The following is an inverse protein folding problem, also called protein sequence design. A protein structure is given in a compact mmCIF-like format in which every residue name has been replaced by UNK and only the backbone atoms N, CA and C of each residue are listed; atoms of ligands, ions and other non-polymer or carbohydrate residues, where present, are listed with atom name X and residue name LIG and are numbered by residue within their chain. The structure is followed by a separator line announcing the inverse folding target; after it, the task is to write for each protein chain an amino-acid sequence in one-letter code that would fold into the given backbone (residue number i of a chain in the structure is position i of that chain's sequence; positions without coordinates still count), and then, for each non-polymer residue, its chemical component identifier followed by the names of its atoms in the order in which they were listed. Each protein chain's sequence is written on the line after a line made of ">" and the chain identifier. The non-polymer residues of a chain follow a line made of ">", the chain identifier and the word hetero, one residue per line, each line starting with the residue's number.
data_IF_257041953264
#
_entry.id   IF_257041953264
#
_cell.length_a   1.000
_cell.length_b   1.000
_cell.length_c   1.000
_cell.angle_alpha   90.00
_cell.angle_beta   90.00
_cell.angle_gamma   90.00
#
_symmetry.space_group_name_H-M   'P 1'
#
loop_
_entity.id
_entity.type
_entity.pdbx_description
1 polymer ?
#
# COMPACT_ATOMS: atom_id res chain seq x y z
N UNK A 1 -0.79 5.97 19.86
CA UNK A 1 -1.53 5.04 20.64
C UNK A 1 -3.30 5.68 21.09
N UNK A 2 -4.06 4.79 20.58
CA UNK A 2 -5.20 5.51 21.77
C UNK A 2 -4.44 5.75 22.97
N UNK A 3 -5.55 6.00 24.02
CA UNK A 3 -5.48 6.65 25.58
C UNK A 3 -5.02 5.24 26.11
N UNK A 4 -5.11 4.00 25.76
CA UNK A 4 -5.24 2.85 26.24
C UNK A 4 -4.40 2.02 26.11
N UNK A 5 -2.97 3.13 25.33
CA UNK A 5 -1.93 2.44 24.95
C UNK A 5 -2.16 1.21 23.71
N UNK A 6 -3.03 1.04 23.32
CA UNK A 6 -3.17 0.11 22.16
C UNK A 6 -2.95 0.82 20.78
N UNK A 7 -2.77 0.00 19.46
CA UNK A 7 -2.84 0.68 18.58
C UNK A 7 -3.84 1.92 17.82
N UNK A 8 -3.08 2.53 17.02
CA UNK A 8 -4.44 3.40 16.65
C UNK A 8 -5.96 3.23 16.26
N UNK A 9 -5.85 1.97 15.41
CA UNK A 9 -6.82 1.29 14.70
C UNK A 9 -6.84 0.22 14.67
N UNK A 10 -8.11 -0.96 13.62
CA UNK A 10 -8.13 -2.18 13.80
C UNK A 10 -7.10 -2.89 12.33
N UNK A 11 -6.03 -2.27 11.80
CA UNK A 11 -5.62 -2.71 10.61
C UNK A 11 -4.53 -4.10 10.94
N UNK A 12 -4.75 -4.92 10.09
CA UNK A 12 -4.12 -6.46 10.13
C UNK A 12 -2.71 -6.47 9.47
N UNK A 13 -1.60 -6.67 9.53
CA UNK A 13 -0.44 -6.88 8.52
C UNK A 13 -0.46 -8.04 8.07
N UNK A 14 -0.33 -8.11 6.70
CA UNK A 14 -1.01 -9.26 5.89
C UNK A 14 0.20 -10.58 5.86
N UNK A 15 1.18 -10.85 6.73
CA UNK A 15 1.45 -11.91 7.36
C UNK A 15 0.84 -12.42 8.62
N UNK A 16 0.10 -11.58 9.50
CA UNK A 16 -0.81 -11.54 10.71
C UNK A 16 -0.65 -10.57 11.81
N UNK A 17 -0.97 -10.61 12.77
CA UNK A 17 -1.28 -9.78 13.84
C UNK A 17 -1.01 -8.30 13.56
N UNK A 18 -1.48 -7.47 14.70
CA UNK A 18 -1.41 -6.09 14.39
C UNK A 18 -0.67 -5.30 13.46
N UNK A 19 -1.20 -4.57 12.41
CA UNK A 19 -0.18 -3.73 11.44
C UNK A 19 0.49 -2.58 12.24
N UNK A 20 0.68 -2.62 13.17
CA UNK A 20 1.40 -1.62 13.88
C UNK A 20 2.16 -2.03 15.00
N UNK A 21 4.04 -1.41 15.26
CA UNK A 21 4.52 -2.33 15.79
C UNK A 21 4.75 -0.73 16.72
N UNK A 22 5.10 -0.79 18.22
CA UNK A 22 5.46 0.26 19.28
C UNK A 22 6.87 0.47 19.15
N UNK A 23 8.01 1.74 19.02
CA UNK A 23 8.98 2.12 18.87
C UNK A 23 9.33 2.72 20.62
N UNK A 24 9.83 2.05 21.14
CA UNK A 24 9.84 2.91 22.46
C UNK A 24 10.56 4.31 22.45
N UNK A 25 11.40 4.77 21.97
CA UNK A 25 12.66 5.42 21.65
C UNK A 25 11.61 6.77 21.20
N UNK A 26 10.55 6.15 20.52
CA UNK A 26 9.96 7.43 19.64
C UNK A 26 8.83 7.82 20.28
N UNK A 27 7.99 6.66 21.47
CA UNK A 27 6.85 6.50 22.28
C UNK A 27 6.00 6.54 21.74
N UNK A 28 6.07 5.55 20.11
CA UNK A 28 4.27 5.90 19.15
C UNK A 28 4.92 4.55 18.55
N UNK A 29 3.35 4.26 17.69
CA UNK A 29 3.38 3.21 16.68
C UNK A 29 4.28 3.15 15.15
N UNK A 30 4.62 2.43 14.92
CA UNK A 30 4.64 2.76 12.95
C UNK A 30 3.84 1.73 12.55
N UNK A 31 3.64 2.15 11.26
CA UNK A 31 2.43 1.10 10.18
C UNK A 31 3.82 -0.30 9.87
N UNK A 32 3.78 -1.08 9.68
CA UNK A 32 4.09 -1.76 8.49
C UNK A 32 3.22 -3.05 8.00
N UNK A 33 2.82 -2.77 6.76
CA UNK A 33 1.73 -3.92 6.10
C UNK A 33 2.32 -5.11 6.03
N UNK A 34 3.47 -5.53 6.31
CA UNK A 34 3.77 -6.67 5.99
C UNK A 34 4.85 -7.06 7.44
N UNK A 35 5.84 -7.63 7.17
CA UNK A 35 6.93 -7.52 8.67
C UNK A 35 7.26 -6.42 9.58
N UNK A 36 6.94 -6.67 10.85
CA UNK A 36 7.82 -5.56 12.23
C UNK A 36 8.88 -4.92 11.14
N UNK A 37 10.08 -5.67 10.44
CA UNK A 37 10.95 -5.19 9.70
C UNK A 37 11.27 -4.42 8.21
N UNK A 38 9.92 -4.18 8.27
CA UNK A 38 9.29 -3.32 6.58
C UNK A 38 8.57 -2.30 6.95
N UNK A 39 8.68 -1.54 7.80
CA UNK A 39 8.20 -0.38 8.11
C UNK A 39 7.94 0.63 6.96
N UNK A 40 6.11 0.76 6.91
CA UNK A 40 6.06 1.76 5.50
C UNK A 40 6.37 3.03 5.28
N UNK A 41 6.79 3.26 4.23
CA UNK A 41 6.89 4.68 3.86
C UNK A 41 5.39 5.66 3.80
N UNK A 42 5.43 6.95 4.04
CA UNK A 42 4.41 7.57 4.13
C UNK A 42 4.90 8.46 2.91
N UNK A 43 3.19 8.08 2.31
CA UNK A 43 3.79 8.87 0.61
C UNK A 43 2.97 9.75 0.81
N UNK A 44 2.27 10.17 2.09
CA UNK A 44 1.55 11.76 2.11
C UNK A 44 2.71 12.74 2.30
N UNK A 45 4.22 12.41 2.42
CA UNK A 45 5.17 13.05 2.29
C UNK A 45 5.79 13.83 1.06
N UNK A 46 5.88 14.61 0.40
CA UNK A 46 6.40 14.26 -1.17
C UNK A 46 7.99 14.33 -1.01
N UNK A 47 8.59 15.09 0.41
CA UNK A 47 10.23 14.07 0.11
C UNK A 47 10.31 12.17 -0.46
N UNK A 48 9.41 11.98 0.21
CA UNK A 48 9.35 10.37 0.28
C UNK A 48 9.04 9.93 -0.92
N UNK A 49 8.35 10.64 -1.81
CA UNK A 49 7.67 10.41 -2.57
C UNK A 49 8.82 10.91 -4.23
N UNK A 50 9.06 11.81 -3.80
CA UNK A 50 10.36 12.62 -4.94
C UNK A 50 11.76 11.33 -4.69
N UNK A 51 11.82 11.21 -2.99
CA UNK A 51 12.89 10.17 -3.38
C UNK A 51 12.62 8.62 -3.97
N UNK A 52 11.66 8.30 -3.60
CA UNK A 52 10.96 7.34 -4.72
C UNK A 52 11.16 7.48 -5.83
N UNK A 53 11.20 8.03 -6.39
CA UNK A 53 10.92 8.97 -8.16
C UNK A 53 12.24 8.75 -8.46
N UNK A 54 13.48 9.28 -7.76
CA UNK A 54 14.67 9.30 -7.70
C UNK A 54 15.23 7.78 -7.94
N UNK A 55 14.45 6.83 -7.38
CA UNK A 55 15.20 5.69 -6.72
C UNK A 55 14.61 4.70 -8.91
N UNK A 56 13.30 5.09 -9.16
CA UNK A 56 13.08 4.95 -10.45
C UNK A 56 14.39 5.56 -11.61
N UNK A 57 14.43 6.97 -11.61
CA UNK A 57 15.46 7.26 -12.61
C UNK A 57 16.97 7.03 -12.28
N UNK A 58 17.10 6.82 -11.08
CA UNK A 58 18.34 5.94 -10.96
C UNK A 58 18.44 4.72 -12.02
N UNK A 59 17.57 3.86 -11.58
CA UNK A 59 18.12 2.42 -12.53
C UNK A 59 17.32 2.44 -14.13
N UNK A 60 16.60 3.91 -14.50
CA UNK A 60 16.08 3.58 -16.28
C UNK A 60 17.11 4.64 -16.64
N UNK A 61 18.05 5.37 -15.87
CA UNK A 61 19.14 5.90 -16.35
C UNK A 61 20.63 4.78 -16.83
N UNK A 62 20.42 3.48 -16.16
CA UNK A 62 21.25 2.73 -16.58
C UNK A 62 20.88 1.89 -17.74
N UNK A 63 19.20 1.88 -17.68
CA UNK A 63 19.34 1.25 -19.48
C UNK A 63 18.57 0.16 -18.67
N UNK A 64 18.01 0.60 -17.44
CA UNK A 64 16.69 -1.04 -17.12
C UNK A 64 15.50 -0.65 -18.51
N UNK A 65 14.99 -1.68 -18.64
CA UNK A 65 13.28 -1.69 -19.77
C UNK A 65 12.21 -1.58 -19.25
N UNK A 66 12.31 -1.35 -17.88
CA UNK A 66 11.23 -0.77 -16.99
C UNK A 66 10.89 -1.75 -15.43
N UNK A 67 9.75 -1.57 -14.93
CA UNK A 67 9.63 -2.18 -13.19
C UNK A 67 8.11 -2.94 -13.34
N UNK A 68 8.40 -4.06 -12.79
CA UNK A 68 7.52 -4.25 -11.95
C UNK A 68 7.32 -3.71 -10.53
N UNK A 69 6.16 -2.83 -10.23
CA UNK A 69 5.82 -2.47 -9.13
C UNK A 69 4.91 -3.33 -8.30
N UNK A 70 5.81 -3.66 -7.23
CA UNK A 70 5.29 -4.68 -6.22
C UNK A 70 4.11 -3.77 -5.29
N UNK A 71 3.31 -4.52 -4.66
CA UNK A 71 2.00 -4.33 -3.83
C UNK A 71 1.54 -2.82 -4.43
N UNK A 72 1.23 -2.48 -5.87
CA UNK A 72 1.29 -1.42 -6.56
C UNK A 72 0.02 -0.78 -6.08
N UNK A 73 -1.25 -1.25 -5.47
CA UNK A 73 -2.26 -0.98 -4.67
C UNK A 73 -2.53 -0.29 -3.04
N UNK A 74 -0.81 -0.70 -2.63
CA UNK A 74 -0.75 -0.20 -1.37
C UNK A 74 -0.01 0.91 -0.96
N UNK A 75 0.21 2.12 -1.09
CA UNK A 75 1.72 3.03 -1.43
C UNK A 75 0.82 3.81 -0.40
N UNK A 76 -0.28 4.00 -0.94
CA UNK A 76 -1.03 4.74 0.00
C UNK A 76 -2.07 4.36 1.06
N UNK A 77 -2.04 5.57 2.65
CA UNK A 77 -3.02 4.57 3.47
C UNK A 77 -4.14 6.05 3.57
N UNK A 78 -5.10 5.92 4.91
CA UNK A 78 -6.22 6.55 4.76
C UNK A 78 -5.07 7.52 6.04
N UNK A 79 -4.93 9.10 5.84
CA UNK A 79 -4.38 9.54 7.32
C UNK A 79 -5.18 9.67 8.23
N UNK A 80 -6.27 9.57 8.65
CA UNK A 80 -7.46 9.42 9.42
C UNK A 80 -7.08 8.50 10.26
N UNK A 81 -6.25 7.16 9.35
CA UNK A 81 -6.17 5.64 10.34
C UNK A 81 -8.07 5.61 10.85
N UNK A 82 -8.97 5.31 9.98
CA UNK A 82 -9.92 4.94 9.87
C UNK A 82 -9.91 3.42 10.16
N UNK A 83 -10.98 3.15 10.99
CA UNK A 83 -10.79 1.39 10.97
C UNK A 83 -11.17 0.65 9.55
N UNK A 84 -10.63 -0.12 9.82
CA UNK A 84 -11.31 -1.28 8.00
C UNK A 84 -12.52 -1.76 8.95
N UNK A 85 -13.81 -2.00 7.58
CA UNK A 85 -14.56 -2.84 7.73
C UNK A 85 -14.61 -4.45 7.83
N UNK A 86 -15.10 -5.18 8.79
CA UNK A 86 -15.30 -6.66 8.26
C UNK A 86 -16.07 -6.98 6.96
N UNK A 87 -15.52 -8.32 6.89
CA UNK A 87 -15.71 -8.97 5.82
C UNK A 87 -17.67 -9.72 6.37
N UNK A 88 -18.47 -9.54 5.69
CA UNK A 88 -19.94 -10.06 6.37
C UNK A 88 -19.79 -11.54 6.51
N UNK A 89 -20.03 -12.06 7.48
CA UNK A 89 -20.12 -13.59 7.58
C UNK A 89 -20.29 -14.31 6.17
N UNK A 90 -21.42 -14.06 5.77
CA UNK A 90 -22.05 -14.76 4.97
C UNK A 90 -21.66 -14.89 3.22
N UNK A 91 -20.62 -13.22 3.36
CA UNK A 91 -19.44 -13.53 2.41
C UNK A 91 -18.38 -14.14 2.55
N UNK A 92 -17.93 -14.96 3.83
CA UNK A 92 -17.00 -15.37 3.87
C UNK A 92 -16.59 -16.69 3.54
N UNK A 93 -15.28 -17.04 2.88
CA UNK A 93 -14.94 -18.37 2.52
C UNK A 93 -13.84 -19.26 3.47
N UNK A 94 -13.41 -20.51 2.92
CA UNK A 94 -12.01 -20.91 3.61
C UNK A 94 -10.71 -19.67 3.72
N UNK A 95 -10.91 -19.45 2.83
CA UNK A 95 -9.88 -18.26 2.81
C UNK A 95 -9.75 -17.17 3.84
N UNK A 96 -10.99 -16.67 4.02
CA UNK A 96 -11.01 -15.80 5.02
C UNK A 96 -10.80 -16.17 6.62
N UNK A 97 -11.34 -17.23 6.32
CA UNK A 97 -11.07 -18.27 7.65
C UNK A 97 -9.59 -18.92 8.17
N UNK A 98 -9.04 -19.24 7.02
CA UNK A 98 -7.46 -19.36 7.16
C UNK A 98 -6.59 -18.58 7.50
N UNK A 99 -6.90 -17.17 7.19
CA UNK A 99 -5.85 -15.85 7.32
C UNK A 99 -6.60 -14.94 8.05
N UNK A 100 -6.36 -14.45 9.12
CA UNK A 100 -7.28 -13.18 10.32
C UNK A 100 -7.01 -11.78 9.35
N UNK A 101 -6.38 -11.35 8.62
CA UNK A 101 -6.62 -10.17 7.63
C UNK A 101 -7.27 -10.92 6.84
N UNK A 102 -7.36 -11.41 5.96
CA UNK A 102 -8.74 -11.51 5.23
C UNK A 102 -10.27 -11.42 5.67
N UNK A 103 -10.41 -10.93 7.20
CA UNK A 103 -11.49 -11.15 7.59
C UNK A 103 -12.05 -9.61 7.27
N UNK A 104 -11.05 -8.51 7.44
CA UNK A 104 -11.20 -7.06 6.87
C UNK A 104 -11.48 -7.04 4.75
N UNK A 105 -12.04 -5.59 5.07
CA UNK A 105 -11.79 -5.10 3.72
C UNK A 105 -11.08 -4.00 3.84
N UNK A 106 -9.84 -4.01 2.82
CA UNK A 106 -8.41 -3.18 2.87
C UNK A 106 -9.06 -2.28 1.93
N UNK A 107 -9.55 -1.02 2.65
CA UNK A 107 -9.95 0.29 1.63
C UNK A 107 -9.29 1.47 2.49
N UNK A 108 -8.79 1.21 3.79
CA UNK A 108 -8.23 2.22 4.22
C UNK A 108 -6.93 1.86 4.34
N UNK A 109 -6.43 0.81 4.79
CA UNK A 109 -5.12 0.34 4.59
C UNK A 109 -4.35 -0.18 3.49
N UNK A 110 -5.23 0.15 2.51
CA UNK A 110 -4.41 -0.07 1.09
C UNK A 110 -6.03 0.08 0.29
N UNK A 111 -5.84 0.66 -1.05
CA UNK A 111 -6.78 0.60 -2.37
C UNK A 111 -7.79 1.96 -1.91
N UNK A 112 -6.57 2.55 -1.13
CA UNK A 112 -7.79 3.85 -1.24
C UNK A 112 -7.76 5.04 -2.79
N UNK A 113 -8.38 5.35 -2.62
CA UNK A 113 -8.74 6.10 -4.43
C UNK A 113 -7.44 7.25 -4.94
N UNK A 114 -6.63 7.62 -3.76
CA UNK A 114 -5.82 8.68 -3.58
C UNK A 114 -4.47 7.89 -4.03
N UNK A 115 -4.43 6.19 -4.46
CA UNK A 115 -3.29 5.64 -4.37
C UNK A 115 -3.13 5.80 -6.48
N UNK A 116 -4.14 5.85 -6.75
CA UNK A 116 -3.65 6.41 -8.03
C UNK A 116 -3.14 7.43 -8.21
N UNK A 117 -3.06 8.60 -7.41
CA UNK A 117 -2.13 9.47 -7.75
C UNK A 117 -0.60 8.93 -7.69
N UNK A 118 -0.38 7.96 -6.85
CA UNK A 118 0.91 7.65 -6.68
C UNK A 118 1.64 6.65 -7.87
N UNK A 119 0.67 6.11 -8.33
CA UNK A 119 0.30 5.95 -10.34
C UNK A 119 1.05 6.23 -11.33
N UNK A 120 0.58 7.39 -11.11
CA UNK A 120 0.24 8.80 -12.17
C UNK A 120 1.70 9.48 -11.97
N UNK A 121 2.78 9.43 -10.36
CA UNK A 121 3.88 9.91 -10.69
C UNK A 121 4.85 9.14 -10.95
N UNK A 122 4.67 7.38 -10.88
CA UNK A 122 5.51 6.58 -11.25
C UNK A 122 5.65 6.53 -13.02
N UNK A 123 4.25 7.02 -13.44
CA UNK A 123 4.35 7.03 -14.61
C UNK A 123 4.53 8.34 -15.60
N UNK A 124 4.43 9.75 -15.25
CA UNK A 124 5.41 10.74 -15.76
C UNK A 124 6.81 10.58 -15.31
N UNK A 125 7.38 10.04 -14.58
CA UNK A 125 8.91 9.28 -14.80
C UNK A 125 9.15 8.25 -15.46
N UNK A 126 8.05 7.78 -15.74
CA UNK A 126 8.51 6.88 -16.88
C UNK A 126 8.16 7.04 -18.08
N UNK A 127 7.56 8.56 -18.63
CA UNK A 127 7.29 8.86 -19.76
C UNK A 127 8.53 9.77 -20.28
N UNK A 128 9.96 9.88 -19.26
CA UNK A 128 10.69 10.81 -19.30
C UNK A 128 12.54 10.25 -20.52
N UNK A 129 11.40 9.22 -20.23
CA UNK A 129 12.87 7.54 -21.67
C UNK A 129 11.49 6.80 -22.42
N UNK A 130 11.80 7.02 -23.47
CA UNK A 130 11.29 6.55 -24.79
C UNK A 130 11.34 5.03 -24.47
N UNK A 131 10.58 4.22 -24.84
CA UNK A 131 10.04 1.99 -25.24
C UNK A 131 10.47 2.01 -23.27
N UNK A 132 10.00 2.52 -22.43
CA UNK A 132 10.11 1.75 -20.81
C UNK A 132 8.32 1.12 -20.48
N UNK A 133 8.41 0.32 -19.76
CA UNK A 133 6.90 -0.84 -19.23
C UNK A 133 7.53 -0.40 -17.95
N UNK A 134 6.03 -0.06 -17.14
CA UNK A 134 5.86 -0.36 -16.16
C UNK A 134 4.69 -0.97 -15.96
N UNK A 135 4.41 -2.08 -14.90
CA UNK A 135 2.95 -2.52 -14.57
C UNK A 135 2.92 -2.93 -12.91
N UNK A 136 2.22 -3.31 -12.42
CA UNK A 136 1.70 -3.09 -10.91
C UNK A 136 1.10 -4.64 -10.38
N UNK A 137 1.57 -5.15 -9.51
CA UNK A 137 1.22 -6.43 -8.80
C UNK A 137 0.10 -5.89 -7.95
N UNK A 138 -1.08 -6.27 -8.08
CA UNK A 138 -2.00 -6.19 -6.83
C UNK A 138 -2.80 -7.82 -6.28
N UNK A 139 -3.07 -7.43 -5.34
CA UNK A 139 -3.24 -8.90 -4.70
C UNK A 139 -4.52 -8.19 -3.93
N UNK A 140 -5.96 -8.24 -4.87
CA UNK A 140 -7.53 -8.27 -4.43
C UNK A 140 -8.33 -8.40 -5.46
N UNK A 141 -9.60 -8.12 -4.97
CA UNK A 141 -10.45 -9.07 -5.44
C UNK A 141 -10.57 -7.81 -7.06
N UNK A 142 -10.96 -9.15 -7.76
CA UNK A 142 -10.86 -8.96 -9.78
C UNK A 142 -11.33 -7.22 -10.04
N UNK A 143 -12.62 -6.98 -9.07
CA UNK A 143 -13.27 -5.24 -8.96
C UNK A 143 -12.37 -3.80 -8.95
N UNK A 144 -11.47 -4.27 -7.79
CA UNK A 144 -10.67 -3.36 -7.84
C UNK A 144 -9.25 -2.99 -8.39
N UNK A 145 -8.96 -3.83 -9.53
CA UNK A 145 -7.83 -3.68 -10.47
C UNK A 145 -8.40 -2.94 -11.67
N UNK A 146 -9.26 -2.66 -11.74
CA UNK A 146 -9.89 -2.00 -12.92
C UNK A 146 -9.59 -0.29 -12.91
N UNK A 147 -9.31 0.15 -11.41
CA UNK A 147 -8.94 1.41 -10.81
C UNK A 147 -7.26 1.60 -11.51
N UNK A 148 -6.54 0.49 -11.75
CA UNK A 148 -5.27 0.71 -11.97
C UNK A 148 -4.60 0.43 -13.63
N UNK A 149 -5.38 -0.40 -14.20
CA UNK A 149 -5.32 -0.47 -15.70
C UNK A 149 -6.60 0.61 -16.43
N UNK A 150 -5.22 1.53 -17.14
CA UNK A 150 -5.35 2.86 -17.72
C UNK A 150 -6.01 3.07 -18.67
N UNK A 151 -7.72 2.36 -18.14
CA UNK A 151 -9.03 2.01 -19.41
C UNK A 151 -9.76 3.62 -19.37
N UNK A 152 -9.16 4.43 -20.19
CA UNK A 152 -9.44 5.56 -20.94
C UNK A 152 -10.70 6.15 -20.47
N UNK A 153 -10.39 7.96 -19.85
CA UNK A 153 -11.15 9.01 -20.31
C UNK A 153 -10.69 9.20 -21.17
#
# INVERSE_FOLDING_TARGET
>A
AKEDGTPPNNWLAAFGGAAWSWHPLRRQYYFHKFLKSQPKLNFHNPDVVDACMDVLRFWLDRGVDGFRLDVANSYVHDPKLTNNPPVPMAERTFANWAHAPRLQRHIYDANTPENEWSMKRVREVMDEYDDRLAFGEFSEEPEMFGLYAGGVN
#
